data_IF_163954082749
#
_entry.id   IF_163954082749
#
_cell.length_a   1.000
_cell.length_b   1.000
_cell.length_c   1.000
_cell.angle_alpha   90.00
_cell.angle_beta   90.00
_cell.angle_gamma   90.00
#
_symmetry.space_group_name_H-M   'P 1'
#
loop_
_entity.id
_entity.type
_entity.pdbx_description
1 polymer ?
#
# COMPACT_ATOMS: atom_id res chain seq x y z
N UNK A 1 23.05 14.62 -9.04
CA UNK A 1 22.12 15.51 -8.51
C UNK A 1 20.75 15.64 -9.14
N UNK A 2 19.62 15.35 -8.44
CA UNK A 2 17.69 15.73 -8.53
C UNK A 2 18.01 16.88 -8.49
N UNK A 3 17.24 17.44 -9.82
CA UNK A 3 16.91 19.15 -9.46
C UNK A 3 15.27 19.03 -9.57
N UNK A 4 14.72 19.81 -8.72
CA UNK A 4 13.55 19.92 -7.99
C UNK A 4 12.98 20.82 -9.50
N UNK A 5 11.90 20.18 -10.03
CA UNK A 5 11.13 20.59 -11.29
C UNK A 5 9.86 21.76 -10.66
N UNK A 6 9.06 21.39 -9.79
CA UNK A 6 7.47 21.53 -9.36
C UNK A 6 7.78 21.81 -7.61
N UNK A 7 6.45 22.30 -7.03
CA UNK A 7 6.52 22.26 -6.00
C UNK A 7 4.78 22.63 -5.79
N UNK A 8 4.27 21.77 -4.87
CA UNK A 8 2.81 21.73 -4.08
C UNK A 8 2.92 22.26 -2.94
N UNK A 9 2.57 23.46 -2.82
CA UNK A 9 2.31 23.45 -1.06
C UNK A 9 0.98 23.28 -0.95
N UNK A 10 0.75 22.36 0.30
CA UNK A 10 -0.38 21.74 0.79
C UNK A 10 -0.36 22.67 2.57
N UNK A 11 -1.67 22.45 2.81
CA UNK A 11 -2.07 23.39 3.86
C UNK A 11 -1.74 22.32 5.10
N UNK A 12 -1.32 20.60 4.79
CA UNK A 12 -2.05 19.75 5.60
C UNK A 12 -1.14 18.91 5.36
N UNK A 13 -0.50 17.38 6.18
CA UNK A 13 0.75 16.94 6.08
C UNK A 13 0.07 15.79 4.94
N UNK A 14 0.87 15.15 3.68
CA UNK A 14 0.66 14.09 2.62
C UNK A 14 1.30 12.92 3.36
N UNK A 15 0.43 11.91 3.71
CA UNK A 15 0.91 10.75 4.15
C UNK A 15 1.68 9.83 2.88
N UNK A 16 0.40 9.67 2.07
CA UNK A 16 1.06 9.07 0.81
C UNK A 16 0.85 9.67 -0.29
N UNK A 17 1.59 9.56 -1.23
CA UNK A 17 1.49 9.95 -2.86
C UNK A 17 1.39 8.90 -3.95
N UNK A 18 0.92 8.98 -5.19
CA UNK A 18 0.64 7.79 -5.92
C UNK A 18 0.84 8.81 -7.38
N UNK A 19 1.35 8.31 -8.36
CA UNK A 19 1.30 9.13 -10.12
C UNK A 19 -0.15 8.34 -10.30
N UNK A 20 -0.76 8.85 -11.49
CA UNK A 20 -1.56 7.85 -12.14
C UNK A 20 -0.96 7.03 -13.20
N UNK A 21 -1.20 5.88 -13.11
CA UNK A 21 -0.31 5.07 -13.92
C UNK A 21 -0.46 5.02 -15.10
N UNK A 22 -1.05 5.02 -15.82
CA UNK A 22 -2.13 5.31 -17.09
C UNK A 22 -1.26 6.48 -18.19
N UNK A 23 -1.19 6.02 -19.18
CA UNK A 23 0.46 6.71 -20.20
C UNK A 23 -0.34 8.26 -20.03
N UNK A 24 -1.68 8.75 -20.78
CA UNK A 24 -2.30 9.80 -21.08
C UNK A 24 -2.63 10.52 -19.61
N UNK A 25 -2.75 10.40 -18.32
CA UNK A 25 -2.51 10.83 -17.41
C UNK A 25 -1.29 10.54 -16.08
N UNK A 26 0.15 10.61 -17.14
CA UNK A 26 0.97 10.56 -16.07
C UNK A 26 1.02 12.20 -15.08
N UNK A 27 0.72 13.40 -15.91
CA UNK A 27 0.26 14.92 -15.28
C UNK A 27 -0.34 14.58 -13.64
N UNK A 28 -1.17 13.53 -13.77
CA UNK A 28 -1.95 14.01 -12.54
C UNK A 28 -1.23 12.69 -11.31
N UNK A 29 -1.17 13.32 -10.50
CA UNK A 29 -1.30 12.60 -9.16
C UNK A 29 -2.09 12.69 -7.94
N UNK A 30 -2.55 11.49 -7.00
CA UNK A 30 -3.33 11.74 -5.74
C UNK A 30 -2.86 11.83 -4.75
N UNK A 31 -3.15 12.39 -3.89
CA UNK A 31 -2.24 12.42 -2.46
C UNK A 31 -3.09 12.12 -1.15
N UNK A 32 -3.32 11.46 -0.31
CA UNK A 32 -3.53 10.82 0.85
C UNK A 32 -3.55 11.65 2.11
N UNK A 33 -4.03 13.02 2.40
CA UNK A 33 -3.78 13.86 3.38
C UNK A 33 -3.84 13.15 4.97
N UNK A 34 -3.24 14.00 5.78
CA UNK A 34 -3.95 14.47 7.32
C UNK A 34 -5.42 14.72 7.67
N UNK A 35 -5.72 15.35 6.80
CA UNK A 35 -6.91 15.91 6.84
C UNK A 35 -7.95 15.26 6.35
N UNK A 36 -7.79 13.69 6.59
CA UNK A 36 -8.80 13.14 5.59
C UNK A 36 -9.66 13.01 3.94
N UNK A 37 -8.77 13.87 3.57
CA UNK A 37 -9.13 14.17 1.89
C UNK A 37 -7.66 12.98 0.98
N UNK A 38 -8.04 13.08 0.15
CA UNK A 38 -7.48 12.74 -1.08
C UNK A 38 -7.45 13.61 -2.17
N UNK A 39 -6.62 14.24 -2.55
CA UNK A 39 -6.14 15.56 -3.26
C UNK A 39 -5.80 14.94 -4.84
N UNK A 40 -6.13 15.07 -5.57
CA UNK A 40 -5.81 14.73 -7.22
C UNK A 40 -5.55 16.24 -7.73
N UNK A 41 -3.96 16.22 -7.90
CA UNK A 41 -3.36 17.25 -8.36
C UNK A 41 -3.10 17.52 -9.97
N UNK A 42 -2.96 18.35 -10.93
CA UNK A 42 -2.64 18.39 -12.01
C UNK A 42 -1.35 19.38 -12.11
N UNK A 43 0.00 18.48 -12.54
CA UNK A 43 1.02 18.70 -12.53
C UNK A 43 1.50 19.92 -13.37
N UNK A 44 1.03 20.36 -14.48
CA UNK A 44 1.01 21.17 -15.69
C UNK A 44 0.30 22.97 -15.12
N UNK A 45 -0.98 22.57 -14.29
CA UNK A 45 -1.65 23.78 -13.51
C UNK A 45 -0.88 24.07 -12.31
N UNK A 46 -0.47 23.10 -11.54
CA UNK A 46 -0.21 23.71 -10.43
C UNK A 46 -1.41 23.26 -9.30
N UNK A 47 -2.88 23.22 -10.00
CA UNK A 47 -4.00 23.27 -9.07
C UNK A 47 -4.32 21.59 -8.87
N UNK A 48 -5.30 21.71 -7.63
CA UNK A 48 -5.97 21.14 -7.44
C UNK A 48 -7.51 20.26 -8.18
N UNK A 49 -7.20 19.39 -9.00
CA UNK A 49 -8.24 18.98 -9.77
C UNK A 49 -9.87 18.48 -9.31
N UNK A 50 -9.33 17.24 -8.23
CA UNK A 50 -10.46 16.33 -7.49
C UNK A 50 -10.39 16.21 -5.89
N UNK A 51 -11.05 16.05 -5.34
CA UNK A 51 -10.77 16.07 -4.04
C UNK A 51 -11.69 14.97 -3.66
N UNK A 52 -11.49 14.07 -2.64
CA UNK A 52 -12.26 12.85 -2.12
C UNK A 52 -12.25 13.39 -0.81
N UNK A 53 -14.09 13.61 0.18
CA UNK A 53 -13.67 14.05 1.71
C UNK A 53 -14.49 12.83 2.23
N UNK A 54 -15.06 11.86 2.01
CA UNK A 54 -15.50 10.98 2.60
C UNK A 54 -14.83 9.90 3.54
N UNK A 55 -13.41 10.31 4.02
CA UNK A 55 -12.58 9.54 4.86
C UNK A 55 -12.75 10.33 6.31
N UNK A 56 -12.81 9.45 7.59
CA UNK A 56 -13.11 10.04 8.52
C UNK A 56 -11.78 10.54 10.17
N UNK A 57 -10.88 10.07 9.20
CA UNK A 57 -9.53 9.83 9.43
C UNK A 57 -8.40 10.00 8.69
N UNK A 58 -7.50 9.99 9.07
CA UNK A 58 -6.06 10.04 8.02
C UNK A 58 -5.93 8.94 7.10
N UNK A 59 -5.33 9.31 5.92
CA UNK A 59 -5.28 8.41 4.85
C UNK A 59 -3.96 8.00 4.67
N UNK A 60 -4.13 6.52 5.18
CA UNK A 60 -2.90 5.91 5.14
C UNK A 60 -1.93 5.46 3.62
N UNK A 61 -2.63 5.12 2.87
CA UNK A 61 -2.34 4.55 1.39
C UNK A 61 -3.25 4.89 0.63
N UNK A 62 -2.52 4.93 -0.81
CA UNK A 62 -3.64 4.96 -2.03
C UNK A 62 -3.17 4.29 -3.09
N UNK A 63 -4.10 3.16 -3.69
CA UNK A 63 -3.57 2.37 -4.65
C UNK A 63 -4.96 2.40 -5.57
N UNK A 64 -3.88 2.25 -7.13
CA UNK A 64 -4.81 2.16 -8.05
C UNK A 64 -4.99 0.36 -8.38
N UNK A 65 -6.33 0.04 -8.44
CA UNK A 65 -6.52 -0.55 -8.94
C UNK A 65 -7.45 -1.09 -10.44
N UNK A 66 -8.00 -2.25 -10.96
CA UNK A 66 -8.92 -2.25 -12.08
C UNK A 66 -7.54 -1.58 -13.17
N UNK A 67 -6.60 -2.10 -14.21
CA UNK A 67 -6.43 -1.25 -14.67
C UNK A 67 -6.38 0.39 -14.64
N UNK A 68 -6.30 1.10 -13.24
CA UNK A 68 -6.20 2.17 -12.97
C UNK A 68 -7.56 2.82 -13.21
N UNK A 69 -8.61 1.86 -13.17
CA UNK A 69 -10.11 2.84 -13.41
C UNK A 69 -10.42 2.83 -11.76
N UNK A 70 -9.45 2.57 -10.85
CA UNK A 70 -10.60 2.33 -9.38
C UNK A 70 -9.48 2.80 -8.90
N UNK A 71 -9.53 3.83 -7.43
CA UNK A 71 -8.94 3.81 -6.45
C UNK A 71 -9.03 3.05 -5.11
N UNK A 72 -8.12 2.56 -4.68
CA UNK A 72 -8.04 1.89 -2.69
C UNK A 72 -7.88 2.31 -1.93
N UNK A 73 -8.37 3.61 -0.91
CA UNK A 73 -7.82 3.86 0.07
C UNK A 73 -8.32 3.46 1.18
N UNK A 74 -7.20 3.77 2.20
CA UNK A 74 -6.95 2.87 3.79
C UNK A 74 -6.95 4.39 4.66
N UNK A 75 -7.59 3.92 5.81
CA UNK A 75 -7.55 4.81 6.94
C UNK A 75 -7.60 4.74 8.37
N UNK A 76 -7.11 5.80 8.75
CA UNK A 76 -7.05 5.37 10.27
C UNK A 76 -8.39 5.49 10.90
N UNK A 77 -9.90 5.69 10.11
CA UNK A 77 -10.74 5.36 10.85
C UNK A 77 -11.13 3.77 10.82
N UNK A 78 -10.38 2.89 10.24
CA UNK A 78 -10.26 1.69 9.80
C UNK A 78 -11.24 1.30 9.00
N UNK A 79 -11.51 1.96 7.87
CA UNK A 79 -12.64 1.93 6.70
C UNK A 79 -11.08 1.32 5.15
N UNK A 80 -12.16 0.86 4.15
CA UNK A 80 -11.21 0.85 3.17
C UNK A 80 -12.60 1.43 2.22
N UNK A 81 -12.24 2.25 1.33
CA UNK A 81 -12.75 2.99 0.36
C UNK A 81 -12.62 2.90 -1.06
N UNK A 82 -13.12 2.57 -1.77
CA UNK A 82 -12.88 1.90 -3.47
C UNK A 82 -13.48 3.38 -4.03
N UNK A 83 -12.75 3.76 -4.94
CA UNK A 83 -12.96 5.56 -5.53
C UNK A 83 -13.55 5.04 -7.06
N UNK A 84 -14.11 5.35 -8.12
CA UNK A 84 -13.90 5.25 -9.41
C UNK A 84 -13.01 6.77 -9.22
N UNK A 85 -12.06 6.38 -10.91
CA UNK A 85 -11.18 7.80 -10.88
C UNK A 85 -12.12 8.88 -11.62
N UNK A 86 -12.22 10.09 -10.85
CA UNK A 86 -12.60 11.23 -11.32
C UNK A 86 -13.98 11.34 -10.45
N UNK A 87 -14.23 10.30 -9.72
CA UNK A 87 -15.86 10.31 -9.08
C UNK A 87 -15.94 10.79 -7.63
N UNK A 88 -15.96 11.86 -6.90
CA UNK A 88 -15.63 12.00 -5.35
C UNK A 88 -16.40 11.43 -4.66
N UNK A 89 -17.44 10.50 -5.09
CA UNK A 89 -18.10 9.33 -4.51
C UNK A 89 -17.82 7.64 -4.28
N UNK A 90 -17.81 7.22 -3.37
CA UNK A 90 -17.42 6.23 -2.71
C UNK A 90 -18.20 5.28 -3.36
N UNK A 91 -17.33 4.26 -4.26
CA UNK A 91 -17.98 3.19 -4.93
C UNK A 91 -18.19 1.42 -4.58
N UNK A 92 -17.39 1.83 -3.29
CA UNK A 92 -17.96 0.71 -2.01
C UNK A 92 -17.16 1.00 -0.86
N UNK A 93 -17.91 0.92 0.42
CA UNK A 93 -16.74 1.44 1.77
C UNK A 93 -17.20 -0.10 2.17
N UNK A 94 -16.13 -0.17 3.32
CA UNK A 94 -15.92 -1.53 3.93
C UNK A 94 -15.52 -1.12 5.33
N UNK A 95 -16.13 -1.23 6.34
CA UNK A 95 -15.70 -1.33 7.82
C UNK A 95 -16.30 -2.47 8.01
N UNK A 96 -15.63 -3.01 9.52
CA UNK A 96 -16.01 -4.13 9.98
C UNK A 96 -15.73 -3.79 11.82
N UNK A 97 -16.69 -4.09 12.94
CA UNK A 97 -16.23 -3.48 13.67
C UNK A 97 -14.83 -4.25 14.22
N UNK A 98 -14.50 -5.45 13.65
CA UNK A 98 -12.78 -6.18 14.17
C UNK A 98 -11.89 -5.76 13.13
N UNK A 99 -12.31 -4.97 12.16
CA UNK A 99 -10.86 -4.33 11.72
C UNK A 99 -10.40 -3.17 12.27
N UNK A 100 -9.01 -3.76 12.09
CA UNK A 100 -8.00 -2.32 12.40
C UNK A 100 -7.36 -1.64 11.20
N UNK A 101 -6.58 -0.78 11.71
CA UNK A 101 -6.23 0.37 10.53
C UNK A 101 -5.14 -0.45 9.94
N UNK A 102 -5.01 0.14 8.79
CA UNK A 102 -3.99 -0.98 7.59
C UNK A 102 -3.60 0.11 6.93
N UNK A 103 -1.71 0.17 7.21
CA UNK A 103 -1.27 1.22 7.11
C UNK A 103 -0.48 1.08 5.44
N UNK A 104 -0.26 -0.26 5.59
CA UNK A 104 0.57 -0.45 4.21
C UNK A 104 -0.41 -1.25 3.26
N UNK A 105 -0.80 -1.36 1.92
CA UNK A 105 -1.48 -1.90 0.90
C UNK A 105 -0.48 -2.04 -0.25
N UNK A 106 -0.15 -3.32 -0.92
CA UNK A 106 0.31 -3.50 -2.09
C UNK A 106 -0.89 -4.62 -3.29
N UNK A 107 -0.65 -3.91 -4.65
CA UNK A 107 -1.58 -5.02 -5.51
C UNK A 107 -0.51 -6.35 -5.93
N UNK A 108 -1.21 -6.71 -6.32
CA UNK A 108 -0.40 -7.78 -6.61
C UNK A 108 0.01 -7.52 -7.96
N UNK A 109 1.52 -8.35 -8.88
CA UNK A 109 1.76 -8.36 -9.86
C UNK A 109 0.56 -8.42 -11.09
N UNK A 110 -0.16 -9.17 -10.97
CA UNK A 110 -1.31 -9.88 -11.98
C UNK A 110 -2.60 -8.95 -11.59
N UNK A 111 -2.72 -8.05 -10.82
CA UNK A 111 -3.81 -7.15 -10.64
C UNK A 111 -5.08 -7.82 -9.46
N UNK A 112 -4.48 -9.06 -9.27
CA UNK A 112 -5.88 -9.47 -9.40
C UNK A 112 -6.21 -9.62 -7.84
N UNK A 113 -5.31 -8.94 -6.84
CA UNK A 113 -5.47 -9.19 -4.96
C UNK A 113 -4.71 -7.57 -4.77
N UNK A 114 -5.17 -7.46 -3.66
CA UNK A 114 -4.43 -6.36 -3.35
C UNK A 114 -4.46 -7.11 -1.59
N UNK A 115 -3.36 -7.20 -1.48
CA UNK A 115 -2.73 -7.16 0.11
C UNK A 115 -2.61 -6.23 1.52
N UNK A 116 -3.45 -6.27 2.56
CA UNK A 116 -3.37 -5.31 2.98
C UNK A 116 -2.86 -5.51 4.37
N UNK A 117 -1.62 -5.09 4.96
CA UNK A 117 -1.31 -4.64 6.22
C UNK A 117 -1.99 -4.98 7.36
N UNK A 118 -3.04 -5.10 8.24
CA UNK A 118 -3.34 -4.80 9.25
C UNK A 118 -2.82 -4.53 10.95
N UNK A 119 -3.10 -3.33 11.23
CA UNK A 119 -2.42 -3.24 12.77
C UNK A 119 -2.77 -4.62 13.93
N UNK A 120 -3.26 -5.80 13.34
CA UNK A 120 -3.76 -6.72 14.27
C UNK A 120 -2.25 -7.84 13.92
N UNK A 121 -1.47 -7.47 13.14
CA UNK A 121 -0.26 -8.39 13.14
C UNK A 121 -0.80 -9.42 11.89
N UNK A 122 -1.59 -9.27 10.93
CA UNK A 122 -2.29 -10.09 9.79
C UNK A 122 -1.98 -9.52 8.82
N UNK A 123 -2.03 -9.86 7.43
CA UNK A 123 -2.22 -9.75 6.18
C UNK A 123 -3.14 -10.32 5.75
N UNK A 124 -4.54 -9.39 5.15
CA UNK A 124 -5.58 -10.05 4.67
C UNK A 124 -5.39 -9.24 3.09
N UNK A 125 -5.96 -10.50 2.35
CA UNK A 125 -6.01 -10.48 0.93
C UNK A 125 -7.40 -10.01 0.61
N UNK A 126 -7.91 -9.23 -0.62
CA UNK A 126 -9.11 -8.92 -0.88
C UNK A 126 -8.78 -9.29 -2.55
N UNK A 127 -9.98 -9.31 -3.18
CA UNK A 127 -9.68 -9.58 -5.14
C UNK A 127 -10.68 -8.46 -5.40
N UNK A 128 -10.05 -6.54 -5.91
CA UNK A 128 -10.77 -6.18 -6.50
C UNK A 128 -11.40 -6.44 -7.41
N UNK A 129 -11.03 -7.38 -8.49
CA UNK A 129 -12.12 -7.85 -9.64
C UNK A 129 -13.22 -8.58 -9.04
N UNK A 130 -13.55 -9.27 -7.99
CA UNK A 130 -14.64 -9.98 -6.97
C UNK A 130 -15.08 -9.18 -6.22
N UNK A 131 -15.61 -8.27 -6.63
CA UNK A 131 -16.73 -7.07 -5.87
C UNK A 131 -15.89 -6.85 -5.10
N UNK A 132 -14.82 -6.36 -4.58
CA UNK A 132 -13.98 -6.49 -3.45
C UNK A 132 -14.20 -7.42 -2.01
N UNK A 133 -14.28 -8.26 -2.25
CA UNK A 133 -14.60 -9.49 -1.36
C UNK A 133 -13.07 -10.17 -0.74
N UNK A 134 -13.18 -10.24 0.69
CA UNK A 134 -12.09 -10.70 1.17
C UNK A 134 -11.74 -12.36 1.30
N UNK A 135 -10.89 -12.75 0.91
CA UNK A 135 -10.43 -14.42 0.67
C UNK A 135 -9.76 -14.66 2.36
N UNK A 136 -11.04 -15.22 2.80
CA UNK A 136 -11.21 -15.80 4.16
C UNK A 136 -10.05 -17.07 4.31
N UNK A 137 -9.30 -17.94 3.13
CA UNK A 137 -8.09 -18.80 3.24
C UNK A 137 -6.95 -18.06 2.74
N UNK A 138 -7.08 -16.70 2.53
CA UNK A 138 -5.57 -16.28 2.85
C UNK A 138 -5.58 -15.16 3.58
N UNK A 139 -4.93 -15.41 4.93
CA UNK A 139 -4.56 -14.58 5.88
C UNK A 139 -3.08 -15.05 5.86
N UNK A 140 -2.43 -14.20 6.03
CA UNK A 140 -0.83 -14.37 6.69
C UNK A 140 -0.39 -13.89 8.16
N UNK A 141 -0.07 -14.78 9.30
CA UNK A 141 0.50 -13.96 10.59
C UNK A 141 1.86 -14.43 10.61
N UNK A 142 2.18 -14.12 11.73
CA UNK A 142 3.58 -14.82 12.39
C UNK A 142 4.63 -13.12 12.38
N UNK A 143 4.23 -12.02 11.67
CA UNK A 143 5.03 -10.80 11.74
C UNK A 143 4.30 -10.14 12.62
N UNK A 144 5.41 -8.70 13.31
CA UNK A 144 5.01 -8.56 14.57
C UNK A 144 4.86 -6.44 14.35
N UNK A 145 4.17 -5.72 13.53
CA UNK A 145 3.65 -4.43 12.81
C UNK A 145 2.83 -3.81 13.35
N UNK A 146 2.61 -4.23 14.87
CA UNK A 146 1.73 -3.01 15.78
C UNK A 146 2.25 -2.23 15.74
N UNK A 147 2.03 -0.84 15.46
CA UNK A 147 2.00 0.62 15.76
C UNK A 147 3.30 1.40 14.44
N UNK A 148 3.54 0.18 13.40
CA UNK A 148 4.82 0.19 12.66
C UNK A 148 3.51 0.26 10.96
N UNK A 149 4.05 0.95 9.88
CA UNK A 149 3.74 1.06 8.38
C UNK A 149 4.25 0.00 7.65
N UNK A 150 4.79 -1.11 7.79
CA UNK A 150 5.28 -1.87 7.47
C UNK A 150 5.06 -2.45 6.02
N UNK A 151 6.06 -2.20 4.85
CA UNK A 151 5.38 -2.46 3.52
C UNK A 151 5.19 -3.35 3.34
N UNK A 152 4.99 -4.06 2.04
CA UNK A 152 4.59 -5.60 1.61
C UNK A 152 5.05 -5.46 0.07
N UNK A 153 4.74 -6.74 -0.11
CA UNK A 153 5.18 -7.11 -1.80
C UNK A 153 5.09 -8.55 -2.17
N UNK A 154 4.34 -8.68 -3.17
CA UNK A 154 4.08 -9.83 -3.76
C UNK A 154 5.60 -10.35 -4.53
N UNK A 155 6.10 -11.86 -4.78
CA UNK A 155 6.83 -12.47 -5.33
C UNK A 155 6.50 -11.91 -6.97
N UNK A 156 6.82 -11.59 -8.16
CA UNK A 156 6.92 -11.67 -9.50
C UNK A 156 6.16 -12.75 -10.20
N UNK A 157 6.08 -13.95 -9.84
CA UNK A 157 5.55 -14.83 -9.69
C UNK A 157 4.19 -15.31 -9.22
N UNK A 158 3.74 -14.61 -8.14
CA UNK A 158 2.63 -15.03 -7.00
C UNK A 158 3.12 -16.30 -6.49
N UNK A 159 4.76 -16.86 -5.87
CA UNK A 159 4.41 -17.52 -5.22
C UNK A 159 4.71 -17.51 -3.94
N UNK A 160 5.12 -16.12 -3.45
CA UNK A 160 5.46 -15.57 -2.32
C UNK A 160 4.65 -14.14 -1.92
N UNK A 161 4.67 -13.99 -0.59
CA UNK A 161 4.56 -12.65 0.35
C UNK A 161 5.31 -12.72 0.64
N UNK A 162 5.86 -10.56 0.90
CA UNK A 162 6.76 -10.44 1.73
C UNK A 162 6.49 -8.94 2.64
N UNK A 163 6.99 -9.28 4.23
CA UNK A 163 6.58 -8.19 4.87
C UNK A 163 8.35 -7.67 5.70
N UNK A 164 7.94 -6.91 5.90
CA UNK A 164 9.01 -6.52 7.09
C UNK A 164 8.29 -6.62 8.45
N UNK A 165 9.09 -6.47 9.62
CA UNK A 165 8.68 -6.75 10.70
C UNK A 165 9.46 -5.86 11.82
N UNK A 166 8.55 -5.33 13.21
CA UNK A 166 9.43 -4.32 14.26
C UNK A 166 10.35 -5.10 14.41
N UNK A 167 10.58 -6.40 14.60
CA UNK A 167 11.88 -6.51 15.34
C UNK A 167 12.88 -7.11 14.33
N UNK A 168 12.86 -6.09 12.87
CA UNK A 168 13.95 -5.75 11.76
C UNK A 168 14.18 -7.25 10.90
N UNK A 169 12.81 -8.02 10.95
CA UNK A 169 12.69 -9.48 10.20
C UNK A 169 12.25 -9.08 8.91
N UNK A 170 13.03 -9.03 7.59
CA UNK A 170 12.08 -9.92 6.76
C UNK A 170 11.30 -11.10 7.10
N UNK A 171 9.80 -11.27 6.76
CA UNK A 171 9.06 -12.36 6.96
C UNK A 171 8.94 -12.94 5.51
N UNK A 172 9.00 -14.02 5.07
CA UNK A 172 8.68 -14.35 3.85
C UNK A 172 7.29 -15.60 3.88
N UNK A 173 6.24 -15.52 3.30
CA UNK A 173 5.34 -16.47 3.27
C UNK A 173 5.29 -17.20 1.45
N UNK A 174 4.56 -18.27 2.06
CA UNK A 174 4.16 -19.43 1.19
C UNK A 174 2.93 -18.76 0.20
N UNK A 175 2.80 -18.35 -0.64
CA UNK A 175 1.29 -17.90 -1.12
C UNK A 175 0.23 -18.68 -1.01
N UNK A 176 0.75 -19.76 -1.46
CA UNK A 176 -0.21 -21.29 -1.58
C UNK A 176 -0.58 -21.88 -0.14
N UNK A 177 0.31 -22.35 0.59
CA UNK A 177 0.15 -22.30 2.25
C UNK A 177 0.00 -21.71 3.32
N UNK A 178 0.30 -20.18 2.88
CA UNK A 178 -0.03 -19.38 3.75
C UNK A 178 0.99 -19.47 5.13
N UNK A 179 1.79 -20.12 5.23
CA UNK A 179 3.14 -20.23 6.18
C UNK A 179 3.74 -19.66 5.81
N UNK A 180 4.63 -18.67 7.34
CA UNK A 180 5.83 -18.66 7.13
C UNK A 180 6.92 -19.31 6.41
N UNK A 181 7.48 -19.01 5.26
CA UNK A 181 8.51 -19.86 4.36
C UNK A 181 10.14 -19.99 5.03
N UNK A 182 10.06 -18.50 5.08
CA UNK A 182 11.71 -17.92 5.97
C UNK A 182 11.49 -16.94 6.44
N UNK A 183 12.36 -16.20 7.81
CA UNK A 183 12.59 -15.11 8.28
C UNK A 183 14.22 -14.69 8.17
N UNK A 184 14.58 -13.56 7.62
CA UNK A 184 15.73 -13.39 7.12
C UNK A 184 15.95 -11.87 8.10
N UNK A 185 16.82 -12.40 9.33
CA UNK A 185 17.27 -10.64 10.09
C UNK A 185 17.48 -9.85 8.99
N UNK A 186 16.70 -8.80 8.44
CA UNK A 186 17.64 -7.80 7.81
C UNK A 186 18.16 -6.93 8.58
N UNK A 187 17.66 -6.01 9.53
CA UNK A 187 18.01 -5.13 10.26
C UNK A 187 18.37 -5.21 11.63
N UNK A 188 18.63 -4.28 12.29
CA UNK A 188 18.63 -4.23 13.37
C UNK A 188 17.41 -3.56 14.35
N UNK A 189 17.54 -2.50 13.85
CA UNK A 189 16.18 -1.68 13.68
C UNK A 189 14.59 -2.12 12.95
N UNK A 190 13.83 -1.46 12.99
CA UNK A 190 12.06 -1.89 12.11
C UNK A 190 12.51 -2.00 10.79
N UNK A 191 12.25 -3.16 10.25
CA UNK A 191 12.27 -3.61 8.69
C UNK A 191 11.01 -2.11 7.80
N UNK A 192 10.84 -1.19 8.01
CA UNK A 192 9.82 -0.35 7.04
C UNK A 192 9.35 -0.35 5.45
N UNK A 193 10.21 -0.97 5.03
CA UNK A 193 9.76 -1.92 3.99
C UNK A 193 10.06 -2.84 3.18
N UNK A 194 9.81 -3.61 2.38
CA UNK A 194 10.40 -4.77 1.55
C UNK A 194 9.48 -4.20 -0.07
N UNK A 195 10.47 -4.75 -1.14
CA UNK A 195 10.49 -4.74 -2.34
C UNK A 195 11.31 -6.15 -3.14
N UNK A 196 9.95 -6.78 -3.81
CA UNK A 196 10.77 -7.50 -4.52
C UNK A 196 11.01 -7.30 -5.91
N UNK A 197 12.34 -7.26 -6.27
CA UNK A 197 12.94 -7.10 -7.97
C UNK A 197 11.35 -7.55 -8.46
N UNK A 198 11.32 -6.51 -9.92
CA UNK A 198 10.44 -6.84 -10.93
C UNK A 198 10.85 -7.89 -12.03
N UNK A 199 12.13 -8.44 -12.23
CA UNK A 199 12.80 -9.33 -13.10
C UNK A 199 13.07 -10.35 -12.44
N UNK A 200 13.40 -10.50 -11.65
CA UNK A 200 14.74 -11.20 -10.82
C UNK A 200 13.90 -11.60 -9.68
N UNK A 201 13.61 -13.09 -9.50
CA UNK A 201 12.78 -13.55 -8.57
C UNK A 201 13.41 -13.37 -7.22
N UNK A 202 14.75 -13.75 -7.54
CA UNK A 202 15.68 -14.19 -6.26
C UNK A 202 15.66 -13.02 -5.07
N UNK A 203 15.76 -11.55 -6.19
CA UNK A 203 15.95 -10.38 -5.61
C UNK A 203 14.85 -9.87 -4.67
N UNK A 204 15.56 -9.35 -3.48
CA UNK A 204 14.37 -8.63 -2.72
C UNK A 204 15.19 -7.36 -2.07
N UNK A 205 14.78 -6.27 -2.07
CA UNK A 205 15.04 -4.98 -0.90
C UNK A 205 14.30 -4.70 -0.32
N UNK A 206 15.44 -4.38 1.04
CA UNK A 206 14.48 -4.24 1.65
C UNK A 206 14.88 -2.36 2.63
N UNK A 207 14.18 -2.09 3.61
CA UNK A 207 14.61 -0.91 3.68
C UNK A 207 14.34 -0.71 5.40
N UNK A 208 15.11 -0.26 6.59
CA UNK A 208 15.15 -0.38 7.82
C UNK A 208 15.03 1.00 8.43
N UNK A 209 14.82 1.29 10.03
CA UNK A 209 15.23 2.75 10.47
C UNK A 209 16.90 2.64 11.27
N UNK A 210 18.02 1.76 10.53
CA UNK A 210 19.06 1.47 10.84
C UNK A 210 19.57 2.31 9.76
N UNK A 211 18.72 3.04 9.00
CA UNK A 211 19.21 4.11 7.60
C UNK A 211 20.39 3.62 6.70
N UNK A 212 19.61 2.00 6.69
CA UNK A 212 20.46 1.58 5.31
C UNK A 212 19.67 0.56 4.64
N UNK A 213 19.40 0.65 3.40
CA UNK A 213 18.77 -0.02 2.04
C UNK A 213 20.03 -1.30 1.86
N UNK A 214 19.21 -2.58 2.17
CA UNK A 214 19.86 -3.90 1.85
C UNK A 214 19.29 -4.27 0.56
N UNK A 215 20.42 -5.12 -0.18
CA UNK A 215 19.73 -6.06 -1.22
C UNK A 215 20.07 -7.45 -0.74
N UNK A 216 19.09 -7.97 -1.01
CA UNK A 216 19.84 -9.68 -0.94
C UNK A 216 19.33 -10.64 -2.17
N UNK A 217 19.84 -11.84 -2.39
CA UNK A 217 19.70 -12.57 -3.54
C UNK A 217 19.46 -14.55 -3.22
#
# INVERSE_FOLDING_TARGET
LGQVKSKFSVRKIPYCVSFNPSENKQHLFICGMSDKKILCFDIRSGHVVQEYDRHLGAINTVTFVDRNRRIVSTSDDKSIRVWEWNIPVDFKYIAEPTMHSMPAVALSRNGRYLAFQSMDNQIRIMEPLANFRWKSKKVFKGHMVSGYACGLDFSPDMSYVISGDADGRLVIWDWKTTRVYERIKAHDDVCIDAKWHWHEKSRVLTAGWDNVVKLWD
#
